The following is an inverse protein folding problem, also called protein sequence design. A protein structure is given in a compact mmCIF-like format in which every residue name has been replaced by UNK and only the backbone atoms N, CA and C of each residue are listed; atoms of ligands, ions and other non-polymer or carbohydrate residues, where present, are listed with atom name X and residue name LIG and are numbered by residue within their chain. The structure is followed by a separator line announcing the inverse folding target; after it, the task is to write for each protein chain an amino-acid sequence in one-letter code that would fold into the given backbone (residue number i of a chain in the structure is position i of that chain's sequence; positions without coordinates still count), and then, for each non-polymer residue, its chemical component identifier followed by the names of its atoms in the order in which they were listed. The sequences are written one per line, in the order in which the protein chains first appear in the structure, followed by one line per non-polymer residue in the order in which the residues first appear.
data_IF_465455159738
#
_entry.id   IF_465455159738
#
_cell.length_a   1.000
_cell.length_b   1.000
_cell.length_c   1.000
_cell.angle_alpha   90.00
_cell.angle_beta   90.00
_cell.angle_gamma   90.00
#
_symmetry.space_group_name_H-M   'P 1'
#
loop_
_entity.id
_entity.type
_entity.pdbx_description
1 polymer ?
#
# COMPACT_ATOMS: atom_id res chain seq x y z
N UNK A 1 -46.28 6.21 -50.04
CA UNK A 1 -45.56 5.34 -48.89
C UNK A 1 -43.98 5.68 -48.94
N UNK A 2 -43.68 6.49 -47.76
CA UNK A 2 -42.14 6.90 -47.54
C UNK A 2 -42.65 7.36 -45.57
N UNK A 3 -43.01 7.19 -45.19
CA UNK A 3 -43.81 7.59 -44.14
C UNK A 3 -43.49 6.23 -43.08
N UNK A 4 -43.70 5.38 -43.16
CA UNK A 4 -43.30 3.67 -43.12
C UNK A 4 -41.49 3.46 -42.48
N UNK A 5 -40.88 3.82 -43.60
CA UNK A 5 -39.49 3.33 -43.11
C UNK A 5 -38.84 4.20 -41.71
N UNK A 6 -39.16 5.70 -41.90
CA UNK A 6 -38.91 6.70 -40.53
C UNK A 6 -39.32 6.35 -39.08
N UNK A 7 -40.35 5.62 -38.89
CA UNK A 7 -40.78 5.19 -37.64
C UNK A 7 -40.50 3.94 -37.44
N UNK A 8 -40.08 3.10 -38.30
CA UNK A 8 -39.06 1.97 -38.12
C UNK A 8 -37.87 2.27 -37.58
N UNK A 9 -37.09 2.95 -37.95
CA UNK A 9 -35.63 3.45 -37.86
C UNK A 9 -35.47 3.92 -36.53
N UNK A 10 -36.64 5.02 -35.97
CA UNK A 10 -36.64 5.67 -34.66
C UNK A 10 -36.63 4.22 -33.95
N UNK A 11 -37.45 3.13 -33.85
CA UNK A 11 -37.66 2.43 -32.67
C UNK A 11 -36.40 1.39 -32.84
N UNK A 12 -35.97 1.18 -33.75
CA UNK A 12 -34.60 0.52 -33.56
C UNK A 12 -33.03 1.11 -33.01
N UNK A 13 -33.28 2.18 -33.05
CA UNK A 13 -32.27 3.20 -32.31
C UNK A 13 -32.62 3.81 -30.91
N UNK A 14 -33.95 3.14 -30.56
CA UNK A 14 -34.55 3.67 -28.76
C UNK A 14 -34.24 2.75 -28.08
N UNK A 15 -33.85 1.48 -28.80
CA UNK A 15 -33.66 0.02 -28.06
C UNK A 15 -31.82 -0.14 -27.18
N UNK A 16 -31.39 1.07 -27.64
CA UNK A 16 -29.68 1.33 -27.11
C UNK A 16 -29.40 2.00 -26.10
N UNK A 17 -30.39 2.92 -25.80
CA UNK A 17 -30.23 3.50 -24.73
C UNK A 17 -31.17 3.70 -23.22
N UNK A 18 -31.68 2.61 -22.80
CA UNK A 18 -32.33 2.67 -21.73
C UNK A 18 -31.63 1.44 -21.24
N UNK A 19 -30.59 1.08 -20.54
CA UNK A 19 -30.35 0.29 -19.58
C UNK A 19 -30.49 1.37 -17.70
N UNK A 20 -31.54 1.01 -17.90
CA UNK A 20 -32.50 1.42 -16.48
C UNK A 20 -31.50 0.06 -15.63
N UNK A 21 -30.35 0.32 -15.20
CA UNK A 21 -30.00 -0.10 -14.31
C UNK A 21 -30.66 -0.71 -13.15
N UNK A 22 -31.26 -1.65 -12.87
CA UNK A 22 -31.97 -1.65 -12.18
C UNK A 22 -31.53 -1.71 -10.12
N UNK A 23 -31.81 -0.84 -9.14
CA UNK A 23 -31.61 -0.99 -8.03
C UNK A 23 -30.66 -2.48 -7.52
N UNK A 24 -31.33 -3.56 -7.65
CA UNK A 24 -30.88 -4.46 -7.61
C UNK A 24 -29.54 -4.91 -8.45
N UNK A 25 -29.27 -4.53 -9.47
CA UNK A 25 -27.71 -4.42 -10.18
C UNK A 25 -26.94 -3.49 -9.33
N UNK A 26 -27.84 -2.61 -9.27
CA UNK A 26 -26.79 -1.50 -8.52
C UNK A 26 -26.16 -2.33 -7.17
N UNK A 27 -26.87 -2.59 -6.60
CA UNK A 27 -26.61 -3.57 -5.07
C UNK A 27 -25.52 -4.39 -5.40
N UNK A 28 -25.85 -5.25 -6.52
CA UNK A 28 -25.30 -6.09 -6.71
C UNK A 28 -23.50 -5.63 -7.08
N UNK A 29 -23.55 -4.88 -8.19
CA UNK A 29 -22.18 -3.93 -8.36
C UNK A 29 -21.63 -3.55 -7.06
N UNK A 30 -21.85 -2.61 -6.28
CA UNK A 30 -21.15 -2.18 -5.05
C UNK A 30 -20.83 -3.50 -4.09
N UNK A 31 -21.61 -4.51 -4.08
CA UNK A 31 -21.10 -5.36 -3.16
C UNK A 31 -20.02 -6.32 -4.21
N UNK A 32 -19.63 -6.17 -5.52
CA UNK A 32 -18.61 -7.21 -5.71
C UNK A 32 -17.49 -6.11 -6.01
N UNK A 33 -17.86 -4.83 -6.19
CA UNK A 33 -16.63 -3.68 -5.85
C UNK A 33 -16.12 -3.47 -4.34
N UNK A 34 -16.70 -4.28 -3.31
CA UNK A 34 -16.28 -3.87 -1.92
C UNK A 34 -15.51 -5.58 -1.85
N UNK A 35 -15.77 -6.40 -2.11
CA UNK A 35 -14.95 -7.60 -2.60
C UNK A 35 -13.71 -7.23 -3.06
N UNK A 36 -13.22 -7.09 -4.20
CA UNK A 36 -12.77 -6.55 -5.40
C UNK A 36 -11.79 -5.48 -4.00
N UNK A 37 -12.33 -4.91 -3.57
CA UNK A 37 -11.48 -3.74 -2.73
C UNK A 37 -10.82 -4.94 -1.70
N UNK A 38 -11.44 -5.29 -1.24
CA UNK A 38 -10.97 -6.31 0.32
C UNK A 38 -10.11 -7.03 -0.14
N UNK A 39 -10.15 -7.76 -1.14
CA UNK A 39 -9.32 -8.95 -1.72
C UNK A 39 -7.49 -8.68 -2.26
N UNK A 40 -8.25 -7.06 -2.59
CA UNK A 40 -6.73 -6.51 -2.90
C UNK A 40 -5.80 -5.42 -1.87
N UNK A 41 -6.81 -5.38 -0.79
CA UNK A 41 -6.44 -4.79 0.72
C UNK A 41 -5.72 -5.99 1.15
N UNK A 42 -5.76 -7.02 0.70
CA UNK A 42 -5.42 -8.31 1.97
C UNK A 42 -4.12 -8.58 0.91
N UNK A 43 -4.01 -8.69 -0.51
CA UNK A 43 -2.75 -8.99 -0.89
C UNK A 43 -1.62 -7.89 -0.52
N UNK A 44 -1.71 -6.69 -0.47
CA UNK A 44 -1.03 -5.46 -0.25
C UNK A 44 -0.90 -5.80 1.37
N UNK A 45 -1.69 -6.03 2.31
CA UNK A 45 -1.26 -6.20 3.82
C UNK A 45 -0.26 -7.38 3.57
N UNK A 46 -0.60 -8.19 3.20
CA UNK A 46 0.75 -9.08 3.52
C UNK A 46 1.99 -8.80 2.67
N UNK A 47 2.00 -8.43 1.75
CA UNK A 47 2.80 -8.15 0.94
C UNK A 47 4.02 -6.85 1.90
N UNK A 48 3.25 -6.07 2.41
CA UNK A 48 3.80 -4.76 3.05
C UNK A 48 4.31 -5.67 4.23
N UNK A 49 3.33 -6.40 5.03
CA UNK A 49 3.88 -6.91 6.25
C UNK A 49 5.47 -7.66 6.06
N UNK A 50 5.39 -8.40 5.13
CA UNK A 50 6.44 -9.41 4.97
C UNK A 50 7.79 -8.73 4.41
N UNK A 51 7.38 -7.44 3.51
CA UNK A 51 8.26 -6.28 3.25
C UNK A 51 8.99 -5.80 4.24
N UNK A 52 8.22 -5.41 4.94
CA UNK A 52 8.59 -4.67 6.51
C UNK A 52 9.68 -5.46 7.13
N UNK A 53 9.03 -6.83 7.49
CA UNK A 53 9.70 -7.81 7.95
C UNK A 53 11.45 -8.11 7.57
N UNK A 54 11.41 -8.15 6.36
CA UNK A 54 12.49 -8.07 5.71
C UNK A 54 13.24 -6.86 6.13
N UNK A 55 12.87 -6.16 5.79
CA UNK A 55 13.74 -4.92 6.11
C UNK A 55 13.95 -4.46 7.33
N UNK A 56 13.41 -4.94 8.30
CA UNK A 56 14.29 -4.82 9.63
C UNK A 56 14.58 -5.84 9.93
N UNK A 57 15.16 -7.05 9.33
CA UNK A 57 15.87 -8.09 9.71
C UNK A 57 17.66 -7.50 8.38
N UNK A 58 17.27 -6.79 7.71
CA UNK A 58 18.41 -6.43 6.65
C UNK A 58 18.98 -4.91 7.52
N UNK A 59 18.08 -3.84 7.25
CA UNK A 59 18.97 -3.08 8.57
C UNK A 59 19.29 -3.57 9.98
N UNK A 60 18.87 -4.08 11.01
CA UNK A 60 19.45 -4.86 12.03
C UNK A 60 21.12 -5.63 11.34
N UNK A 61 21.45 -5.75 10.33
CA UNK A 61 22.59 -6.64 10.07
C UNK A 61 23.30 -5.41 9.35
N UNK A 62 23.08 -4.58 8.98
CA UNK A 62 23.60 -3.41 8.67
C UNK A 62 24.19 -2.27 9.68
N UNK A 63 23.48 -2.40 10.70
CA UNK A 63 23.86 -1.69 11.75
C UNK A 63 24.90 -2.74 12.60
N UNK A 64 24.88 -4.01 12.74
CA UNK A 64 25.35 -4.44 13.46
C UNK A 64 27.33 -4.81 12.81
N UNK A 65 27.51 -4.20 11.52
CA UNK A 65 28.19 -4.22 10.90
C UNK A 65 29.01 -2.67 10.84
N UNK A 66 28.64 -1.90 11.28
CA UNK A 66 29.02 -0.54 11.88
C UNK A 66 30.33 -1.00 12.60
N UNK A 67 31.39 -0.23 12.56
CA UNK A 67 32.94 -0.33 13.29
C UNK A 67 32.31 -0.29 14.95
N UNK A 68 33.21 -1.20 15.91
CA UNK A 68 33.41 -1.33 16.69
C UNK A 68 33.26 0.31 17.81
N UNK A 69 34.01 0.97 16.93
CA UNK A 69 34.37 2.79 17.34
C UNK A 69 32.64 3.83 17.43
N UNK A 70 32.03 3.20 17.02
CA UNK A 70 30.46 3.94 16.26
C UNK A 70 29.25 3.21 17.54
N UNK A 71 29.59 2.68 18.65
CA UNK A 71 29.07 2.62 20.15
C UNK A 71 27.51 3.18 20.31
N UNK A 72 28.13 4.57 20.45
CA UNK A 72 27.28 5.46 20.46
C UNK A 72 25.71 5.25 19.35
N UNK A 73 26.41 5.63 17.88
CA UNK A 73 25.39 5.71 16.84
C UNK A 73 25.22 4.11 16.72
N UNK A 74 25.27 2.79 16.53
CA UNK A 74 24.73 2.11 16.85
C UNK A 74 23.82 1.56 17.51
N UNK A 75 23.80 2.49 18.75
CA UNK A 75 22.66 2.43 19.73
C UNK A 75 21.18 3.46 19.66
N UNK A 76 21.69 4.52 19.08
CA UNK A 76 20.85 5.74 18.66
C UNK A 76 19.97 4.76 16.81
N UNK A 77 20.46 4.16 16.56
CA UNK A 77 20.25 3.21 14.80
C UNK A 77 19.04 2.41 15.78
N UNK A 78 19.65 1.91 16.70
CA UNK A 78 18.89 0.81 17.34
C UNK A 78 18.03 0.96 18.10
N UNK A 79 17.92 2.01 18.32
CA UNK A 79 16.83 3.00 19.04
C UNK A 79 15.65 3.36 18.23
N UNK A 80 16.03 3.98 17.44
CA UNK A 80 14.82 4.43 16.30
C UNK A 80 14.59 3.10 15.20
N UNK A 81 15.12 2.48 15.38
CA UNK A 81 14.63 1.11 15.03
C UNK A 81 13.65 0.25 15.66
N UNK A 82 13.68 -0.03 16.78
CA UNK A 82 13.21 -0.40 17.97
C UNK A 82 12.00 0.44 17.96
N UNK A 83 11.84 1.97 17.73
CA UNK A 83 10.49 2.44 18.09
C UNK A 83 9.96 2.67 17.04
N UNK A 84 10.52 2.82 15.31
CA UNK A 84 9.62 1.88 14.51
C UNK A 84 9.16 1.09 14.23
N UNK A 85 9.39 -0.06 14.88
CA UNK A 85 9.08 -1.65 15.12
C UNK A 85 8.00 -1.69 15.74
N UNK A 86 7.76 -0.82 16.76
CA UNK A 86 6.72 -0.88 17.67
C UNK A 86 5.87 -0.31 17.11
N UNK A 87 5.94 1.25 16.35
CA UNK A 87 4.51 2.14 16.24
C UNK A 87 3.99 1.07 14.77
N UNK A 88 4.94 0.48 14.04
CA UNK A 88 4.42 -0.54 13.19
C UNK A 88 3.59 -1.57 13.64
N UNK A 89 3.77 -2.06 14.94
CA UNK A 89 3.12 -3.26 15.33
C UNK A 89 2.02 -2.67 16.22
N UNK A 90 1.69 -1.38 16.47
CA UNK A 90 0.77 -1.42 18.12
C UNK A 90 -0.02 0.26 17.44
N UNK A 91 0.87 1.02 16.80
CA UNK A 91 -0.03 2.21 16.87
C UNK A 91 -0.68 2.80 15.65
N UNK A 92 -0.08 2.07 14.64
CA UNK A 92 -0.58 2.39 13.44
C UNK A 92 -0.56 0.33 12.47
N UNK A 93 -1.67 -0.04 12.54
CA UNK A 93 -1.29 -1.44 11.83
C UNK A 93 -2.16 -1.81 10.88
N UNK A 94 -2.54 -0.79 9.74
CA UNK A 94 -3.24 -0.95 8.61
C UNK A 94 -2.16 -1.15 7.78
N UNK A 95 -1.28 -2.33 7.50
CA UNK A 95 -0.95 -3.17 6.79
C UNK A 95 -0.72 -2.78 4.88
N UNK A 96 -1.75 -2.27 4.62
CA UNK A 96 -2.40 -1.79 3.68
C UNK A 96 -2.65 -0.66 3.28
N UNK A 97 -2.28 0.50 4.40
CA UNK A 97 -2.19 1.51 4.09
C UNK A 97 -0.95 2.23 3.60
N UNK A 98 -1.32 3.08 2.24
CA UNK A 98 0.05 3.03 1.64
C UNK A 98 0.99 4.23 2.28
N UNK A 99 0.45 5.22 3.09
CA UNK A 99 1.24 6.40 3.42
C UNK A 99 1.58 5.68 5.23
N UNK A 100 0.90 4.72 5.94
CA UNK A 100 1.44 3.86 6.74
C UNK A 100 2.82 3.23 6.49
N UNK A 101 2.88 2.28 5.66
CA UNK A 101 4.03 2.15 5.13
C UNK A 101 5.06 2.66 4.26
N UNK A 102 4.93 3.83 3.81
CA UNK A 102 5.87 5.31 2.74
C UNK A 102 6.77 5.57 4.02
N UNK A 103 6.25 5.81 5.21
CA UNK A 103 6.37 6.16 6.54
C UNK A 103 7.26 5.08 7.05
N UNK A 104 6.94 4.16 7.39
CA UNK A 104 8.12 2.86 7.67
C UNK A 104 8.70 2.60 6.90
N UNK A 105 9.20 2.86 5.79
CA UNK A 105 10.14 2.55 4.67
C UNK A 105 11.11 4.17 4.68
N UNK A 106 10.49 5.07 4.88
CA UNK A 106 11.37 6.39 4.87
C UNK A 106 12.04 6.05 6.32
N UNK A 107 11.82 5.64 7.35
CA UNK A 107 12.66 4.95 8.83
C UNK A 107 14.12 4.43 7.95
N UNK A 108 13.68 3.54 6.92
CA UNK A 108 14.79 2.80 7.11
C UNK A 108 15.73 3.07 6.04
N UNK A 109 15.02 3.97 5.15
CA UNK A 109 16.34 5.04 4.00
C UNK A 109 17.01 5.68 5.56
N UNK A 110 16.43 6.20 6.04
CA UNK A 110 17.08 7.21 7.22
C UNK A 110 18.16 6.80 7.56
N UNK A 111 17.55 5.72 8.72
CA UNK A 111 18.74 4.63 9.39
C UNK A 111 20.47 4.29 8.14
N UNK A 112 19.81 3.72 6.69
CA UNK A 112 20.89 3.43 6.08
C UNK A 112 21.62 4.60 5.67
N UNK A 113 20.94 5.92 5.53
CA UNK A 113 21.69 7.54 5.33
C UNK A 113 22.91 7.55 6.35
N UNK A 114 22.13 7.39 7.50
CA UNK A 114 23.20 7.28 8.76
C UNK A 114 23.93 6.28 9.07
N UNK A 115 24.06 4.82 8.48
CA UNK A 115 25.11 4.24 8.60
C UNK A 115 26.36 4.70 7.57
N UNK A 116 25.67 4.95 6.47
CA UNK A 116 26.79 5.55 5.11
C UNK A 116 27.37 6.91 5.69
N UNK A 117 26.74 7.67 6.22
CA UNK A 117 27.35 8.79 7.05
C UNK A 117 28.16 8.72 7.79
N UNK A 118 28.13 7.94 8.78
CA UNK A 118 28.54 7.14 9.95
C UNK A 118 30.23 6.31 9.43
N UNK A 119 29.80 5.78 8.07
CA UNK A 119 30.76 4.74 7.26
C UNK A 119 31.84 5.73 6.94
N UNK A 120 31.23 6.75 6.20
CA UNK A 120 32.40 7.50 5.78
C UNK A 120 33.15 8.93 6.35
N UNK A 121 32.73 8.86 7.62
CA UNK A 121 33.63 9.41 8.77
C UNK A 121 35.02 8.52 9.56
N UNK A 122 35.37 7.77 9.52
CA UNK A 122 36.15 6.91 9.68
C UNK A 122 37.41 7.11 8.56
#
# INVERSE_FOLDING_TARGET
MRFSLIILLICLAGNVLAQTTSPADSISAEARARDEAFASWKVRYADNRAEVGHEIKAVRQEIAQLDSTQTSLKQQLNNLLNGSVTNWNTLKTDYADPQQFADCMAVFATIRQAILDGALRL
#
